data_IF_125108155362
#
_entry.id   IF_125108155362
#
_cell.length_a   1.000
_cell.length_b   1.000
_cell.length_c   1.000
_cell.angle_alpha   90.00
_cell.angle_beta   90.00
_cell.angle_gamma   90.00
#
_symmetry.space_group_name_H-M   'P 1'
#
loop_
_entity.id
_entity.type
_entity.pdbx_description
1 polymer ?
#
# COMPACT_ATOMS: atom_id res chain seq x y z
N UNK A 1 -15.53 7.34 14.06
CA UNK A 1 -14.51 6.58 13.23
C UNK A 1 -13.72 7.58 12.50
N UNK A 2 -12.35 7.56 12.22
CA UNK A 2 -11.54 8.07 11.59
C UNK A 2 -11.02 7.94 10.42
N UNK A 3 -10.66 8.66 9.83
CA UNK A 3 -10.55 8.23 8.05
C UNK A 3 -9.65 7.05 7.47
N UNK A 4 -8.69 6.92 8.56
CA UNK A 4 -8.25 5.78 8.25
C UNK A 4 -9.14 4.48 8.55
N UNK A 5 -9.40 4.11 9.34
CA UNK A 5 -10.21 3.34 9.92
C UNK A 5 -11.87 2.96 8.68
N UNK A 6 -12.24 4.06 8.27
CA UNK A 6 -13.23 3.82 7.58
C UNK A 6 -12.87 3.39 5.90
N UNK A 7 -11.05 4.17 5.53
CA UNK A 7 -10.33 3.69 4.52
C UNK A 7 -10.40 1.90 4.11
N UNK A 8 -9.75 1.39 5.84
CA UNK A 8 -9.30 0.36 5.66
C UNK A 8 -10.81 -0.31 5.56
N UNK A 9 -11.61 -0.49 6.16
CA UNK A 9 -13.42 -1.12 6.08
C UNK A 9 -13.42 -1.37 4.35
N UNK A 10 -13.80 0.12 3.68
CA UNK A 10 -13.28 0.10 2.38
C UNK A 10 -12.88 -0.94 1.64
N UNK A 11 -11.19 -0.50 1.67
CA UNK A 11 -10.85 -1.53 1.48
C UNK A 11 -10.84 -3.10 1.39
N UNK A 12 -10.75 -3.34 2.20
CA UNK A 12 -11.65 -4.78 3.06
C UNK A 12 -13.03 -5.37 1.98
N UNK A 13 -13.99 -4.04 1.77
CA UNK A 13 -14.91 -4.67 1.24
C UNK A 13 -14.76 -4.72 -0.68
N UNK A 14 -13.69 -4.20 -0.73
CA UNK A 14 -13.54 -4.05 -2.10
C UNK A 14 -14.84 -2.77 -2.88
N UNK A 15 -14.74 -1.94 -2.00
CA UNK A 15 -15.87 -1.19 -2.71
C UNK A 15 -15.38 -0.51 -3.62
N UNK A 16 -16.02 0.29 -4.15
CA UNK A 16 -16.06 0.94 -6.28
C UNK A 16 -15.49 2.05 -5.63
N UNK A 17 -14.42 2.81 -6.44
CA UNK A 17 -14.30 4.45 -6.52
C UNK A 17 -15.46 5.41 -6.13
N UNK A 18 -15.26 6.56 -5.05
CA UNK A 18 -16.18 7.21 -4.99
C UNK A 18 -15.95 8.47 -4.42
N UNK A 19 -16.15 9.51 -4.80
CA UNK A 19 -15.77 10.91 -4.69
C UNK A 19 -15.44 11.31 -3.09
N UNK A 20 -15.99 10.70 -1.95
CA UNK A 20 -15.71 10.58 -0.61
C UNK A 20 -14.77 10.22 -0.35
N UNK A 21 -14.33 9.45 -1.30
CA UNK A 21 -12.55 8.43 -0.50
C UNK A 21 -11.46 9.92 -0.70
N UNK A 22 -11.76 11.29 -2.34
CA UNK A 22 -11.21 12.09 -2.63
C UNK A 22 -10.35 12.27 -1.19
N UNK A 23 -10.81 13.26 -0.32
CA UNK A 23 -10.44 14.00 0.67
C UNK A 23 -9.52 12.54 1.13
N UNK A 24 -9.95 11.81 2.20
CA UNK A 24 -9.17 10.60 2.83
C UNK A 24 -8.09 10.61 2.61
N UNK A 25 -7.97 9.58 1.33
CA UNK A 25 -7.02 9.31 0.66
C UNK A 25 -5.64 11.09 0.55
N UNK A 26 -6.32 11.81 0.10
CA UNK A 26 -5.42 12.73 0.20
C UNK A 26 -4.81 13.37 1.58
N UNK A 27 -5.35 12.81 2.55
CA UNK A 27 -4.91 13.35 3.85
C UNK A 27 -3.59 12.02 4.10
N UNK A 28 -3.19 11.19 3.34
CA UNK A 28 -2.43 10.11 3.63
C UNK A 28 -1.06 10.55 2.38
N UNK A 29 -1.59 11.93 1.56
CA UNK A 29 -0.23 11.96 0.59
C UNK A 29 -0.23 11.53 -0.63
N UNK A 30 -1.39 10.73 -0.87
CA UNK A 30 -1.75 10.58 -2.17
C UNK A 30 -2.35 11.65 -2.77
N UNK A 31 -2.05 11.36 -4.14
CA UNK A 31 -2.27 13.19 -5.19
C UNK A 31 -3.05 12.58 -6.30
N UNK A 32 -3.24 11.51 -6.56
CA UNK A 32 -4.19 11.08 -7.56
C UNK A 32 -5.05 9.69 -6.90
N UNK A 33 -5.75 10.06 -6.21
CA UNK A 33 -6.67 8.86 -5.03
C UNK A 33 -6.99 8.10 -5.64
N UNK A 34 -7.60 8.60 -7.07
CA UNK A 34 -8.42 7.36 -7.98
C UNK A 34 -7.94 5.74 -8.25
N UNK A 35 -6.25 6.72 -8.69
CA UNK A 35 -5.22 5.49 -9.05
C UNK A 35 -5.04 4.49 -8.08
N UNK A 36 -4.57 5.41 -6.97
CA UNK A 36 -4.05 5.01 -5.57
C UNK A 36 -5.15 4.06 -5.00
N UNK A 37 -6.60 4.00 -5.23
CA UNK A 37 -7.96 2.97 -4.71
C UNK A 37 -7.72 1.84 -5.68
N UNK A 38 -7.04 1.97 -6.59
CA UNK A 38 -7.29 0.89 -7.47
C UNK A 38 -5.45 -0.06 -7.34
N UNK A 39 -4.67 0.66 -6.67
CA UNK A 39 -3.37 -0.22 -6.25
C UNK A 39 -4.01 -0.60 -4.75
N UNK A 40 -4.58 0.17 -3.73
CA UNK A 40 -5.01 -0.78 -2.65
C UNK A 40 -5.74 -1.60 -3.06
N UNK A 41 -6.80 -1.63 -3.75
CA UNK A 41 -7.57 -3.20 -4.02
C UNK A 41 -6.73 -4.23 -4.41
N UNK A 42 -6.49 -3.53 -5.21
CA UNK A 42 -5.04 -4.95 -5.99
C UNK A 42 -4.58 -5.92 -4.83
N UNK A 43 -3.84 -4.60 -3.96
CA UNK A 43 -2.90 -4.69 -2.81
C UNK A 43 -4.14 -6.24 -1.83
N UNK A 44 -5.16 -5.96 -1.67
CA UNK A 44 -6.62 -6.19 -0.53
C UNK A 44 -6.74 -7.42 -1.02
N UNK A 45 -6.82 -7.89 -2.70
CA UNK A 45 -7.08 -8.96 -3.27
C UNK A 45 -5.97 -10.23 -3.08
N UNK A 46 -4.57 -9.66 -2.87
CA UNK A 46 -3.95 -10.33 -2.77
C UNK A 46 -3.33 -10.86 -1.27
N UNK A 47 -3.45 -10.10 -0.26
CA UNK A 47 -3.68 -10.50 1.05
C UNK A 47 -5.02 -11.84 1.34
N UNK A 48 -4.74 -12.95 1.69
CA UNK A 48 -5.67 -13.57 1.80
C UNK A 48 -6.32 -13.65 3.25
N UNK A 49 -5.79 -13.78 4.10
CA UNK A 49 -5.85 -13.90 5.86
C UNK A 49 -6.63 -12.51 6.39
N UNK A 50 -7.77 -12.62 6.96
CA UNK A 50 -8.45 -11.12 7.38
C UNK A 50 -7.49 -10.32 8.20
N UNK A 51 -7.35 -11.21 8.90
CA UNK A 51 -6.83 -10.71 10.47
C UNK A 51 -5.33 -9.81 9.64
N UNK A 52 -5.30 -10.23 8.58
CA UNK A 52 -3.62 -8.84 8.23
C UNK A 52 -4.16 -7.82 7.63
N UNK A 53 -5.77 -7.62 6.93
CA UNK A 53 -5.64 -6.56 6.65
C UNK A 53 -5.89 -5.42 7.63
N UNK A 54 -6.29 -4.95 8.71
CA UNK A 54 -6.39 -3.92 9.03
C UNK A 54 -5.09 -3.74 9.86
N UNK A 55 -4.44 -4.41 10.05
CA UNK A 55 -2.73 -4.02 10.40
C UNK A 55 -2.03 -3.51 9.43
N UNK A 56 -1.99 -4.43 8.64
CA UNK A 56 -1.30 -3.93 7.06
C UNK A 56 -1.55 -2.66 6.51
N UNK A 57 -2.67 -2.66 6.58
CA UNK A 57 -3.20 -0.95 5.60
C UNK A 57 -3.15 -0.09 6.69
N UNK A 58 -3.46 -0.26 7.65
CA UNK A 58 -3.25 0.46 9.16
C UNK A 58 -1.88 1.34 8.83
N UNK A 59 -0.60 0.37 8.82
CA UNK A 59 0.61 0.89 8.37
C UNK A 59 1.06 1.27 7.37
N UNK A 60 0.94 0.52 6.61
CA UNK A 60 1.10 1.31 4.83
C UNK A 60 0.39 2.51 4.80
N UNK A 61 -0.75 3.01 5.69
CA UNK A 61 -0.92 4.50 5.01
C UNK A 61 -0.51 5.71 5.65
N UNK A 62 0.18 4.95 7.37
CA UNK A 62 0.88 6.17 7.92
C UNK A 62 1.99 6.21 7.23
N UNK A 63 2.82 4.69 7.06
CA UNK A 63 4.17 4.95 6.17
C UNK A 63 3.92 6.03 5.06
N UNK A 64 2.89 5.63 4.38
CA UNK A 64 3.14 6.60 2.75
C UNK A 64 2.82 7.94 3.08
N UNK A 65 2.40 8.31 3.96
CA UNK A 65 1.70 9.77 4.37
C UNK A 65 3.46 10.13 4.77
N UNK A 66 4.52 9.86 5.57
CA UNK A 66 5.37 10.18 5.83
C UNK A 66 6.58 9.91 4.23
N UNK A 67 5.73 9.01 3.66
CA UNK A 67 7.02 9.57 2.12
C UNK A 67 7.28 10.30 1.42
N UNK A 68 8.14 10.39 0.57
CA UNK A 68 8.55 11.29 -0.58
C UNK A 68 7.43 11.32 -1.41
N UNK A 69 6.51 10.31 -1.91
CA UNK A 69 5.85 10.19 -2.96
C UNK A 69 4.84 9.03 -2.61
N UNK A 70 3.95 8.84 -2.43
CA UNK A 70 2.67 8.34 -1.45
C UNK A 70 2.33 7.60 -2.68
N UNK A 71 2.14 8.10 -3.73
CA UNK A 71 1.38 7.70 -5.30
C UNK A 71 2.43 6.46 -5.43
N UNK A 72 3.65 6.60 -5.60
CA UNK A 72 4.97 6.12 -6.05
C UNK A 72 5.62 4.82 -5.73
N UNK A 73 5.32 5.45 -4.35
CA UNK A 73 5.37 4.72 -3.71
C UNK A 73 4.36 3.12 -3.71
N UNK A 74 3.30 3.16 -3.49
CA UNK A 74 2.14 2.32 -3.54
C UNK A 74 2.24 1.76 -4.86
N UNK A 75 2.05 2.82 -5.84
CA UNK A 75 1.92 2.16 -6.98
C UNK A 75 2.96 0.20 -7.32
N UNK A 76 4.41 0.92 -6.80
CA UNK A 76 5.75 0.14 -6.86
C UNK A 76 5.68 -0.54 -5.74
N UNK A 77 4.86 -1.10 -4.52
CA UNK A 77 4.55 -1.74 -3.70
C UNK A 77 3.78 -2.59 -4.31
N UNK A 78 2.77 -2.37 -5.40
CA UNK A 78 1.79 -3.00 -5.64
C UNK A 78 2.45 -4.19 -6.89
N UNK A 79 3.22 -3.55 -7.62
CA UNK A 79 4.30 -4.02 -8.61
C UNK A 79 5.23 -5.13 -7.79
N UNK A 80 5.72 -4.81 -6.61
CA UNK A 80 6.43 -5.65 -5.92
C UNK A 80 5.69 -6.97 -5.43
N UNK A 81 4.62 -6.76 -5.33
CA UNK A 81 4.34 -8.06 -4.73
C UNK A 81 3.61 -8.96 -5.61
N UNK A 82 3.37 -8.97 -7.17
CA UNK A 82 3.36 -9.59 -7.82
C UNK A 82 4.55 -10.59 -8.12
N UNK A 83 5.76 -9.75 -7.92
CA UNK A 83 6.58 -10.91 -7.84
C UNK A 83 6.97 -11.94 -7.35
N UNK A 84 6.17 -12.06 -6.26
CA UNK A 84 6.11 -13.12 -4.70
C UNK A 84 4.77 -14.31 -5.41
N UNK A 85 5.33 -15.60 -5.40
CA UNK A 85 4.64 -16.61 -5.27
C UNK A 85 3.60 -16.32 -3.86
N UNK A 86 3.93 -15.91 -3.07
CA UNK A 86 3.14 -16.62 -2.24
C UNK A 86 3.08 -14.83 -1.05
N UNK A 87 2.79 -14.45 -1.79
CA UNK A 87 2.44 -12.81 -0.87
C UNK A 87 1.76 -12.90 0.26
N UNK A 88 1.20 -13.43 1.28
CA UNK A 88 1.16 -13.75 2.52
C UNK A 88 2.28 -13.77 3.34
N UNK A 89 3.00 -14.62 2.66
CA UNK A 89 4.42 -14.44 3.21
C UNK A 89 4.72 -13.02 2.91
N UNK A 90 5.08 -12.32 2.17
CA UNK A 90 5.41 -10.83 2.05
C UNK A 90 4.90 -10.12 2.81
N UNK A 91 3.74 -10.34 3.21
CA UNK A 91 2.84 -9.09 4.01
C UNK A 91 2.80 -9.58 5.50
N UNK A 92 3.56 -10.99 6.26
CA UNK A 92 3.51 -11.40 6.92
C UNK A 92 4.41 -10.68 7.71
N UNK A 93 5.81 -10.83 6.78
CA UNK A 93 7.08 -9.99 7.33
C UNK A 93 6.88 -9.00 7.20
N UNK A 94 6.34 -8.09 6.57
CA UNK A 94 6.34 -7.14 6.91
C UNK A 94 5.27 -6.50 7.83
N UNK A 95 4.68 -7.04 8.15
CA UNK A 95 4.04 -6.90 9.69
C UNK A 95 4.89 -7.38 11.10
N UNK A 96 5.66 -8.26 10.85
CA UNK A 96 6.73 -8.72 11.86
C UNK A 96 7.49 -7.84 12.07
N UNK A 97 7.89 -6.57 10.83
CA UNK A 97 9.24 -5.83 11.02
C UNK A 97 8.61 -4.34 10.03
N UNK A 98 8.45 -3.74 11.22
CA UNK A 98 8.12 -2.64 11.25
C UNK A 98 9.28 -1.64 9.47
N UNK A 99 10.36 -2.28 9.96
CA UNK A 99 11.50 -1.79 9.53
C UNK A 99 11.28 -2.31 8.00
N UNK A 100 11.16 -3.17 7.96
CA UNK A 100 10.73 -3.81 5.99
C UNK A 100 10.53 -3.11 5.73
N UNK A 101 8.63 -2.75 6.23
CA UNK A 101 7.64 -2.17 5.46
C UNK A 101 8.29 -0.73 4.99
N UNK A 102 8.82 0.05 6.00
CA UNK A 102 9.27 1.25 5.83
C UNK A 102 9.97 1.31 5.19
N UNK A 103 10.99 0.71 5.19
CA UNK A 103 11.99 0.44 4.12
C UNK A 103 11.94 0.49 2.64
N UNK A 104 10.97 -0.57 2.29
CA UNK A 104 10.10 -1.17 1.41
C UNK A 104 9.44 0.69 0.71
N UNK A 105 8.78 1.10 1.02
CA UNK A 105 7.85 2.20 1.14
C UNK A 105 8.95 3.63 0.90
N UNK A 106 9.85 3.89 1.40
CA UNK A 106 10.68 4.80 1.26
C UNK A 106 11.62 4.35 -0.31
N UNK A 107 12.03 3.39 0.28
CA UNK A 107 13.02 2.72 -1.75
C UNK A 107 11.67 3.65 -2.28
N UNK A 108 10.80 3.05 -2.46
CA UNK A 108 9.69 2.54 -3.84
C UNK A 108 9.29 3.89 -3.87
N UNK A 109 9.34 4.90 -3.41
CA UNK A 109 8.95 6.53 -3.20
C UNK A 109 10.03 7.58 -3.76
N UNK A 110 11.27 7.07 -3.71
CA UNK A 110 12.15 7.83 -3.75
C UNK A 110 12.99 7.70 -5.20
N UNK A 111 13.13 6.67 -5.69
CA UNK A 111 13.70 6.34 -7.11
C UNK A 111 13.16 5.78 -7.98
N UNK A 112 12.64 6.31 -9.13
CA UNK A 112 12.26 4.73 -10.17
C UNK A 112 12.92 4.17 -10.52
N UNK A 113 14.96 4.80 -10.76
CA UNK A 113 15.39 3.75 -11.24
C UNK A 113 16.22 2.73 -10.35
N UNK A 114 16.15 2.63 -9.34
CA UNK A 114 16.91 2.43 -8.18
C UNK A 114 15.57 0.78 -7.99
N UNK A 115 14.15 1.46 -8.07
CA UNK A 115 13.33 -0.09 -7.91
C UNK A 115 13.23 -0.28 -9.10
N UNK A 116 13.44 -0.21 -10.54
CA UNK A 116 13.31 -0.78 -11.41
C UNK A 116 14.68 -2.07 -11.50
N UNK A 117 15.62 -1.73 -10.95
CA UNK A 117 16.67 -2.27 -11.17
C UNK A 117 16.38 -3.28 -10.04
N UNK A 118 16.00 -2.96 -9.10
CA UNK A 118 15.51 -4.24 -8.33
C UNK A 118 14.45 -5.09 -8.59
N UNK A 119 13.58 -4.61 -9.45
CA UNK A 119 12.86 -5.03 -10.13
C UNK A 119 13.33 -6.54 -11.32
N UNK A 120 14.12 -5.74 -11.71
CA UNK A 120 14.81 -6.95 -12.88
C UNK A 120 15.89 -7.99 -12.03
N UNK A 121 16.40 -7.55 -10.81
CA UNK A 121 16.85 -8.59 -9.99
C UNK A 121 16.22 -9.82 -9.38
N UNK A 122 14.60 -9.61 -9.51
CA UNK A 122 13.73 -10.64 -8.60
C UNK A 122 13.52 -11.94 -9.59
#
# INVERSE_FOLDING_TARGET
MNSKETLIEKIHNCEAWDYQLESSLKEFGFQVPSKCWKDLISLSKAVNFKKLYPQFFSRLLEISARSHNADLALHNLERFSEKFSDKDHLFTQCLESNSLLEALVFLFSGSQILTDSLFSEI
#
